data_IF_219189095716
#
_entry.id   IF_219189095716
#
_cell.length_a   1.000
_cell.length_b   1.000
_cell.length_c   1.000
_cell.angle_alpha   90.00
_cell.angle_beta   90.00
_cell.angle_gamma   90.00
#
_symmetry.space_group_name_H-M   'P 1'
#
loop_
_entity.id
_entity.type
_entity.pdbx_description
1 polymer ?
#
# COMPACT_ATOMS: atom_id res chain seq x y z
N UNK A 1 -52.53 7.95 34.39
CA UNK A 1 -52.01 6.77 33.81
C UNK A 1 -50.78 7.24 32.75
N UNK A 2 -50.29 8.12 33.12
CA UNK A 2 -49.24 9.01 32.20
C UNK A 2 -47.84 9.19 32.71
N UNK A 3 -47.35 7.94 33.38
CA UNK A 3 -45.85 8.64 34.16
C UNK A 3 -44.83 7.19 33.18
N UNK A 4 -45.36 6.77 32.27
CA UNK A 4 -44.41 5.77 31.81
C UNK A 4 -43.80 6.45 30.13
N UNK A 5 -44.44 7.27 29.77
CA UNK A 5 -44.26 7.76 28.41
C UNK A 5 -43.37 8.88 28.52
N UNK A 6 -42.18 9.21 29.18
CA UNK A 6 -41.57 10.13 29.68
C UNK A 6 -40.16 9.41 29.21
N UNK A 7 -39.93 7.93 29.47
CA UNK A 7 -38.46 7.40 29.78
C UNK A 7 -38.08 7.23 28.33
N UNK A 8 -38.59 7.54 27.30
CA UNK A 8 -38.23 6.46 25.79
C UNK A 8 -38.24 7.31 25.15
N UNK A 9 -36.97 9.09 25.69
CA UNK A 9 -36.50 9.67 23.95
C UNK A 9 -35.16 9.70 23.85
N UNK A 10 -34.22 9.13 24.27
CA UNK A 10 -33.39 8.56 24.13
C UNK A 10 -32.55 7.10 24.23
N UNK A 11 -33.66 6.55 24.13
CA UNK A 11 -33.42 5.09 23.70
C UNK A 11 -33.52 4.46 22.54
N UNK A 12 -32.56 4.49 21.49
CA UNK A 12 -32.96 4.13 19.86
C UNK A 12 -34.23 2.48 19.98
N UNK A 13 -34.98 2.83 18.92
CA UNK A 13 -35.54 1.39 19.50
C UNK A 13 -35.08 0.60 18.61
N UNK A 14 -34.78 -0.83 19.06
CA UNK A 14 -34.52 -1.79 18.56
C UNK A 14 -34.97 -1.63 17.30
N UNK A 15 -35.59 -1.93 16.28
CA UNK A 15 -35.63 -2.19 15.22
C UNK A 15 -34.94 -1.10 14.23
N UNK A 16 -34.56 0.01 14.83
CA UNK A 16 -33.79 1.27 14.29
C UNK A 16 -32.28 0.79 14.30
N UNK A 17 -31.85 0.09 15.51
CA UNK A 17 -30.58 -0.52 16.07
C UNK A 17 -29.99 -1.83 14.59
N UNK A 18 -31.23 -2.83 14.58
CA UNK A 18 -31.08 -3.77 13.30
C UNK A 18 -30.82 -3.24 12.22
N UNK A 19 -31.89 -2.13 11.83
CA UNK A 19 -32.08 -1.77 10.63
C UNK A 19 -30.24 -1.09 10.35
N UNK A 20 -30.01 -0.15 11.42
CA UNK A 20 -28.44 0.10 10.89
C UNK A 20 -27.11 -0.62 10.66
N UNK A 21 -27.83 -1.55 11.59
CA UNK A 21 -26.62 -2.58 11.64
C UNK A 21 -26.84 -3.68 10.18
N UNK A 22 -28.17 -4.00 9.92
CA UNK A 22 -28.15 -4.12 8.67
C UNK A 22 -27.56 -3.92 7.48
N UNK A 23 -27.57 -2.58 7.29
CA UNK A 23 -27.53 -1.30 6.35
C UNK A 23 -26.08 -1.58 6.24
N UNK A 24 -25.10 -1.35 7.61
CA UNK A 24 -23.68 -1.85 7.42
C UNK A 24 -23.17 -2.35 7.35
N UNK A 25 -23.87 -3.76 7.53
CA UNK A 25 -23.72 -4.95 7.29
C UNK A 25 -23.76 -5.03 5.10
N UNK A 26 -24.53 -4.94 5.00
CA UNK A 26 -24.77 -4.44 3.28
C UNK A 26 -24.11 -3.85 2.82
N UNK A 27 -23.64 -2.52 3.20
CA UNK A 27 -22.71 -1.79 2.77
C UNK A 27 -20.94 -2.15 3.05
N UNK A 28 -20.70 -3.04 3.53
CA UNK A 28 -19.64 -3.58 4.26
C UNK A 28 -19.39 -4.70 3.39
N UNK A 29 -20.42 -5.85 2.85
CA UNK A 29 -20.53 -6.67 1.82
C UNK A 29 -20.56 -5.95 0.47
N UNK A 30 -21.00 -5.03 0.26
CA UNK A 30 -20.55 -3.77 -0.74
C UNK A 30 -19.22 -3.70 -1.07
N UNK A 31 -18.66 -3.50 -0.41
CA UNK A 31 -17.03 -3.33 -0.15
C UNK A 31 -16.17 -4.15 -0.34
N UNK A 32 -16.40 -5.05 0.19
CA UNK A 32 -15.83 -6.24 0.29
C UNK A 32 -16.45 -7.12 -1.43
N UNK A 33 -17.26 -6.65 -1.72
CA UNK A 33 -17.47 -7.12 -2.85
C UNK A 33 -16.87 -6.25 -3.96
N UNK A 34 -17.39 -4.85 -4.01
CA UNK A 34 -16.48 -4.57 -4.90
C UNK A 34 -14.62 -4.47 -4.58
N UNK A 35 -14.33 -4.98 -3.68
CA UNK A 35 -12.58 -5.71 -3.69
C UNK A 35 -12.56 -6.94 -4.43
N UNK A 36 -13.45 -7.64 -4.17
CA UNK A 36 -13.77 -8.77 -5.01
C UNK A 36 -13.98 -8.88 -5.74
N UNK A 37 -14.67 -8.13 -7.21
CA UNK A 37 -15.23 -8.05 -8.05
C UNK A 37 -14.02 -7.33 -9.06
N UNK A 38 -12.89 -6.61 -8.49
CA UNK A 38 -11.67 -5.99 -8.63
C UNK A 38 -10.26 -6.97 -8.65
N UNK A 39 -10.98 -8.74 -8.12
CA UNK A 39 -10.13 -9.26 -7.85
C UNK A 39 -10.73 -10.61 -7.95
N UNK A 40 -11.99 -11.01 -8.76
CA UNK A 40 -11.74 -12.52 -9.35
C UNK A 40 -11.94 -12.46 -10.86
N UNK A 41 -11.67 -13.96 -10.87
CA UNK A 41 -10.26 -14.35 -11.92
C UNK A 41 -10.62 -15.24 -13.16
N UNK A 42 -9.60 -15.25 -13.84
CA UNK A 42 -9.95 -16.53 -14.84
C UNK A 42 -9.94 -17.72 -14.24
N UNK A 43 -10.37 -18.77 -14.20
CA UNK A 43 -10.51 -19.84 -14.24
C UNK A 43 -9.56 -21.10 -13.84
N UNK A 44 -9.79 -22.16 -13.53
CA UNK A 44 -8.19 -23.10 -13.55
C UNK A 44 -8.31 -24.01 -14.31
N UNK A 45 -7.11 -24.81 -14.06
CA UNK A 45 -7.03 -26.03 -14.49
C UNK A 45 -6.27 -26.12 -16.23
N UNK A 46 -4.59 -26.11 -16.22
CA UNK A 46 -4.30 -27.04 -16.71
C UNK A 46 -2.57 -27.55 -16.14
N UNK A 47 -2.68 -28.59 -15.20
CA UNK A 47 -1.35 -29.15 -14.50
C UNK A 47 -0.59 -29.30 -16.27
N UNK A 48 0.78 -29.04 -15.79
CA UNK A 48 1.67 -30.26 -16.88
C UNK A 48 3.10 -29.71 -16.50
N UNK A 49 4.44 -30.22 -16.29
CA UNK A 49 5.72 -30.50 -15.75
C UNK A 49 6.84 -29.42 -16.15
N UNK A 50 7.88 -29.42 -15.16
CA UNK A 50 9.01 -28.90 -15.41
C UNK A 50 9.80 -28.47 -16.40
N UNK A 51 10.44 -28.14 -16.70
CA UNK A 51 11.78 -27.93 -18.00
C UNK A 51 12.75 -26.57 -17.25
N UNK A 52 13.49 -26.73 -17.21
CA UNK A 52 14.77 -26.31 -16.41
C UNK A 52 14.78 -25.68 -17.59
N UNK A 53 15.18 -23.96 -17.53
CA UNK A 53 16.16 -23.11 -17.89
C UNK A 53 16.43 -22.09 -17.29
N UNK A 54 17.55 -22.41 -16.87
CA UNK A 54 19.06 -21.64 -16.37
C UNK A 54 18.94 -20.32 -16.69
N UNK A 55 18.20 -19.28 -15.88
CA UNK A 55 18.32 -18.27 -16.48
C UNK A 55 19.16 -17.15 -15.47
N UNK A 56 20.33 -17.38 -15.40
CA UNK A 56 20.90 -16.64 -14.46
C UNK A 56 20.97 -15.14 -15.01
N UNK A 57 20.47 -14.49 -13.72
CA UNK A 57 20.51 -12.79 -13.87
C UNK A 57 20.57 -12.02 -12.79
N UNK A 58 22.05 -11.79 -12.63
CA UNK A 58 22.82 -10.91 -11.82
C UNK A 58 21.68 -10.36 -10.67
N UNK A 59 21.94 -10.92 -8.84
CA UNK A 59 21.53 -10.24 -7.88
C UNK A 59 22.31 -8.52 -7.96
N UNK A 60 21.48 -7.17 -7.56
CA UNK A 60 21.90 -6.50 -7.13
C UNK A 60 21.44 -6.52 -5.42
N UNK A 61 22.67 -7.38 -4.81
CA UNK A 61 22.95 -7.21 -3.57
C UNK A 61 23.33 -5.84 -3.07
N UNK A 62 22.95 -4.95 -2.55
CA UNK A 62 23.66 -3.81 -1.83
C UNK A 62 23.36 -3.42 -0.44
N UNK A 63 24.18 -4.24 0.46
CA UNK A 63 23.76 -3.55 1.69
C UNK A 63 24.88 -1.94 1.71
N UNK A 64 24.44 -1.31 2.46
CA UNK A 64 25.36 -0.43 3.25
C UNK A 64 26.06 0.74 2.26
N UNK A 65 25.45 1.87 1.95
CA UNK A 65 26.24 3.35 2.50
C UNK A 65 25.43 4.31 3.01
N UNK A 66 25.41 4.68 4.09
CA UNK A 66 25.30 6.16 5.37
C UNK A 66 25.71 7.24 4.68
N UNK A 67 24.92 7.53 3.41
CA UNK A 67 25.41 8.99 2.86
C UNK A 67 23.68 9.54 2.89
N UNK A 68 23.20 10.73 2.99
CA UNK A 68 22.04 11.20 2.72
C UNK A 68 22.42 12.27 1.45
N UNK A 69 22.24 10.92 0.42
CA UNK A 69 22.10 11.11 -1.21
C UNK A 69 20.52 11.01 -1.26
N UNK A 70 20.04 12.52 -1.32
CA UNK A 70 18.70 12.36 -2.16
C UNK A 70 18.50 11.55 -3.67
N UNK A 71 17.80 10.62 -3.68
CA UNK A 71 18.11 9.72 -4.14
C UNK A 71 16.26 9.93 -4.70
N UNK A 72 16.20 9.77 -6.12
CA UNK A 72 15.35 9.37 -7.06
C UNK A 72 14.03 8.20 -6.68
N UNK A 73 14.70 7.44 -5.76
CA UNK A 73 13.92 6.28 -5.85
C UNK A 73 12.62 5.85 -5.24
N UNK A 74 11.95 4.57 -4.93
CA UNK A 74 10.59 4.15 -4.46
C UNK A 74 11.10 3.11 -3.28
N UNK A 75 11.03 3.66 -2.47
CA UNK A 75 11.36 2.62 -1.53
C UNK A 75 10.27 1.83 -0.70
N UNK A 76 10.36 0.66 0.00
CA UNK A 76 10.05 0.17 0.56
C UNK A 76 9.76 0.32 2.11
N UNK A 77 8.61 1.35 2.89
CA UNK A 77 9.27 1.68 4.21
C UNK A 77 8.97 0.48 5.40
N UNK A 78 8.82 -1.15 5.14
CA UNK A 78 8.70 -2.04 6.02
C UNK A 78 10.08 -2.33 5.74
N UNK A 79 10.89 -2.89 4.57
CA UNK A 79 11.86 -3.57 4.18
C UNK A 79 13.08 -2.90 3.54
N UNK A 80 13.18 -1.58 3.96
CA UNK A 80 14.09 -0.55 3.30
C UNK A 80 14.95 -1.00 2.75
N UNK A 81 13.81 -1.30 1.49
CA UNK A 81 14.40 -1.84 0.19
C UNK A 81 14.23 -0.45 -1.07
N UNK A 82 14.73 0.13 -1.41
CA UNK A 82 14.71 1.03 -2.36
C UNK A 82 14.63 -0.08 -4.18
N UNK A 83 13.82 0.36 -4.42
CA UNK A 83 12.87 -0.12 -5.85
C UNK A 83 12.98 0.94 -7.02
N UNK A 84 13.40 0.77 -8.49
CA UNK A 84 13.75 1.80 -9.71
C UNK A 84 12.13 2.55 -10.22
N UNK A 85 11.19 1.58 -10.28
CA UNK A 85 10.00 1.42 -10.47
C UNK A 85 8.33 1.52 -9.58
N UNK A 86 7.25 1.91 -9.58
CA UNK A 86 6.13 2.20 -8.83
C UNK A 86 5.73 0.33 -8.99
N UNK A 87 5.90 -0.26 -10.12
CA UNK A 87 5.33 -1.79 -10.63
C UNK A 87 6.75 -2.62 -9.67
N UNK A 88 7.59 -2.83 -9.79
CA UNK A 88 8.89 -3.50 -8.58
C UNK A 88 8.42 -3.46 -7.18
N UNK A 89 8.51 -2.04 -7.01
CA UNK A 89 7.54 -2.02 -5.46
C UNK A 89 6.51 -2.43 -5.15
N UNK A 90 5.48 -2.67 -6.25
CA UNK A 90 3.93 -3.25 -6.16
C UNK A 90 4.64 -4.59 -6.13
N UNK A 91 5.29 -5.26 -7.52
CA UNK A 91 5.44 -6.53 -6.87
C UNK A 91 6.09 -7.02 -5.11
N UNK A 92 7.38 -6.07 -4.88
CA UNK A 92 8.33 -6.35 -3.68
C UNK A 92 6.70 -6.57 -2.74
N UNK A 93 5.83 -5.62 -2.37
CA UNK A 93 4.91 -5.22 -1.33
C UNK A 93 3.83 -6.43 -1.77
N UNK A 94 4.06 -7.50 -2.58
CA UNK A 94 3.02 -9.16 -2.76
C UNK A 94 3.73 -10.07 -2.23
N UNK A 95 5.22 -9.57 -1.98
CA UNK A 95 6.05 -11.09 -1.57
C UNK A 95 5.68 -12.01 -0.62
N UNK A 96 5.98 -12.76 -0.66
CA UNK A 96 5.68 -13.78 1.06
C UNK A 96 6.69 -13.13 2.40
N UNK A 97 8.09 -12.59 1.62
CA UNK A 97 8.82 -12.11 2.81
C UNK A 97 8.22 -10.71 3.26
N UNK A 98 8.01 -10.06 2.39
CA UNK A 98 7.18 -8.52 2.79
C UNK A 98 5.88 -8.97 3.72
N UNK A 99 4.72 -9.91 3.37
CA UNK A 99 3.98 -10.03 4.30
C UNK A 99 4.05 -10.43 5.31
N UNK A 100 5.58 -11.58 5.65
CA UNK A 100 5.56 -11.92 6.85
C UNK A 100 5.78 -11.36 7.95
N UNK A 101 7.05 -9.76 7.38
CA UNK A 101 7.27 -8.76 7.77
C UNK A 101 6.38 -8.20 8.70
N UNK A 102 5.29 -7.55 7.62
CA UNK A 102 4.30 -6.62 8.34
C UNK A 102 3.33 -7.53 9.24
N UNK A 103 3.22 -9.19 9.24
CA UNK A 103 2.70 -9.89 10.06
C UNK A 103 3.56 -9.75 11.24
N UNK A 104 5.00 -9.74 11.28
CA UNK A 104 5.68 -9.51 12.47
C UNK A 104 5.36 -8.42 13.20
N UNK A 105 5.27 -7.35 12.72
CA UNK A 105 4.91 -5.70 12.70
C UNK A 105 3.79 -5.83 13.71
N UNK A 106 2.60 -6.28 12.74
CA UNK A 106 1.56 -6.38 13.86
C UNK A 106 1.68 -7.19 15.01
N UNK A 107 2.34 -8.11 14.84
CA UNK A 107 2.32 -8.90 16.23
C UNK A 107 2.92 -8.40 17.37
N UNK A 108 4.11 -7.19 17.00
CA UNK A 108 4.40 -6.55 18.30
C UNK A 108 3.70 -4.94 18.16
N UNK A 109 2.85 -5.09 18.43
CA UNK A 109 1.69 -4.11 18.37
C UNK A 109 1.79 -2.50 17.42
N UNK A 110 2.72 -2.89 16.18
CA UNK A 110 3.03 -2.14 15.25
C UNK A 110 2.03 -1.75 13.74
N UNK A 111 1.53 -0.94 13.98
CA UNK A 111 0.36 -0.34 13.13
C UNK A 111 0.70 -0.11 11.27
N UNK A 112 1.77 -0.86 10.75
CA UNK A 112 2.49 -0.48 9.50
C UNK A 112 1.73 -1.05 8.41
N UNK A 113 0.80 -0.56 7.61
CA UNK A 113 0.22 -0.89 6.51
C UNK A 113 0.54 -0.47 5.11
N UNK A 114 1.78 0.74 5.24
CA UNK A 114 1.84 1.63 3.80
C UNK A 114 2.96 1.26 3.51
N UNK A 115 3.52 0.62 2.40
CA UNK A 115 5.11 0.21 2.04
C UNK A 115 5.36 1.69 1.27
N UNK A 116 4.69 2.12 0.47
CA UNK A 116 4.99 3.12 -0.84
C UNK A 116 5.92 4.39 0.23
N UNK A 117 7.25 4.94 -0.13
CA UNK A 117 7.85 5.64 0.03
C UNK A 117 8.64 6.68 -0.96
N UNK A 118 8.28 7.68 -1.43
CA UNK A 118 9.13 8.21 -2.40
C UNK A 118 10.09 8.79 -1.54
N UNK A 119 11.23 8.66 -2.13
CA UNK A 119 12.95 9.10 -1.27
C UNK A 119 12.77 10.52 -1.69
N UNK A 120 12.08 11.10 -3.04
CA UNK A 120 12.61 12.27 -3.27
C UNK A 120 11.82 13.17 -2.40
N UNK A 121 10.92 13.31 -1.72
CA UNK A 121 9.72 13.79 -1.27
C UNK A 121 9.72 13.40 -0.01
N UNK A 122 10.13 12.27 0.49
CA UNK A 122 9.82 11.94 2.12
C UNK A 122 8.45 11.65 2.33
N UNK A 123 7.52 11.19 1.38
CA UNK A 123 6.53 11.39 1.48
C UNK A 123 5.55 9.70 1.43
N UNK A 124 4.99 9.44 2.57
CA UNK A 124 4.50 7.80 2.89
C UNK A 124 3.25 8.03 1.69
N UNK A 125 2.90 6.99 0.86
CA UNK A 125 1.68 6.90 -0.38
C UNK A 125 0.91 5.44 0.73
N UNK A 126 -0.58 5.57 0.21
CA UNK A 126 -1.18 4.70 1.17
C UNK A 126 -1.25 3.58 -0.03
N UNK A 127 -1.32 3.33 -1.60
CA UNK A 127 -1.28 2.68 -2.30
C UNK A 127 -0.06 3.09 -3.71
N UNK A 128 -0.16 2.05 -4.37
CA UNK A 128 0.66 1.76 -5.82
C UNK A 128 -0.12 3.24 -6.47
N UNK A 129 -1.43 3.44 -6.71
CA UNK A 129 -2.06 4.04 -7.05
C UNK A 129 -1.70 5.80 -7.44
N UNK A 130 -1.77 5.78 -5.57
CA UNK A 130 -1.46 6.79 -4.73
C UNK A 130 -0.15 7.60 -4.98
N UNK A 131 0.98 6.67 -5.08
CA UNK A 131 2.39 6.55 -5.48
C UNK A 131 2.45 7.53 -6.86
N UNK A 132 1.78 6.63 -8.09
CA UNK A 132 1.85 6.97 -8.98
C UNK A 132 1.20 8.63 -9.66
N UNK A 133 0.29 8.76 -8.60
CA UNK A 133 -0.47 10.35 -9.04
C UNK A 133 0.19 11.01 -8.22
N UNK A 134 1.35 10.81 -7.13
CA UNK A 134 1.93 11.84 -6.41
C UNK A 134 3.66 11.99 -7.36
N UNK A 135 3.75 10.81 -8.24
CA UNK A 135 5.45 11.16 -9.07
C UNK A 135 4.97 12.03 -10.45
N UNK A 136 3.19 12.10 -10.58
CA UNK A 136 2.86 13.19 -11.91
C UNK A 136 2.96 14.53 -10.82
N UNK A 137 2.55 14.83 -9.99
CA UNK A 137 2.03 15.91 -8.96
C UNK A 137 3.04 16.70 -9.33
N UNK A 138 2.73 18.01 -9.23
CA UNK A 138 3.43 19.63 -9.77
C UNK A 138 4.61 19.41 -8.20
N UNK A 139 4.32 19.03 -6.90
CA UNK A 139 5.53 19.16 -6.19
C UNK A 139 6.34 18.46 -6.10
N UNK A 140 6.43 16.93 -6.96
CA UNK A 140 7.38 15.95 -7.05
C UNK A 140 8.36 16.35 -8.32
N UNK A 141 7.89 17.12 -8.90
CA UNK A 141 8.21 17.50 -10.83
C UNK A 141 9.08 18.57 -10.22
N UNK A 142 8.89 19.60 -9.61
CA UNK A 142 9.32 20.53 -9.21
C UNK A 142 10.97 20.12 -8.23
N UNK A 143 10.45 19.45 -7.19
CA UNK A 143 11.34 18.69 -7.10
C UNK A 143 12.47 17.94 -7.31
N UNK A 144 12.14 17.76 -8.58
CA UNK A 144 12.61 16.29 -9.47
C UNK A 144 13.78 17.16 -10.27
N UNK A 145 13.26 18.42 -10.81
CA UNK A 145 13.81 19.48 -11.74
C UNK A 145 14.86 19.54 -11.12
N UNK A 146 14.74 20.46 -9.78
CA UNK A 146 15.53 20.99 -8.85
C UNK A 146 17.10 19.90 -8.66
N UNK A 147 16.78 18.57 -8.33
CA UNK A 147 17.70 17.87 -8.25
C UNK A 147 18.61 17.69 -9.43
N UNK A 148 18.01 17.63 -10.45
CA UNK A 148 18.32 17.40 -11.65
C UNK A 148 19.58 18.31 -12.11
N UNK A 149 18.99 19.84 -12.15
CA UNK A 149 20.02 20.89 -11.87
C UNK A 149 20.67 20.53 -10.92
N UNK A 150 21.06 20.81 -9.72
CA UNK A 150 21.93 20.14 -9.03
C UNK A 150 22.63 19.37 -9.12
N UNK A 151 22.28 18.23 -9.75
CA UNK A 151 23.05 17.09 -10.15
C UNK A 151 24.04 17.37 -11.39
N UNK A 152 23.76 18.22 -12.54
CA UNK A 152 24.57 18.55 -13.51
C UNK A 152 25.13 19.85 -13.30
N UNK A 153 24.98 20.59 -12.00
CA UNK A 153 25.99 21.48 -11.76
C UNK A 153 27.16 21.17 -10.94
N UNK A 154 27.27 20.01 -10.68
CA UNK A 154 28.07 19.16 -10.04
C UNK A 154 29.41 18.45 -10.42
N UNK A 155 29.08 18.43 -12.17
CA UNK A 155 29.19 17.30 -13.17
C UNK A 155 30.26 18.10 -13.86
N UNK A 156 30.04 19.55 -14.11
CA UNK A 156 30.77 20.59 -14.69
C UNK A 156 31.52 21.08 -13.28
#
# INVERSE_FOLDING_TARGET
MDEEMIALRNVMPVELAIKREMEYRAKIEVLKNRRLNNLNPLLPSQVHPPSHVTFKRKEPSSSGASLERRSTGLACKICVITCNTVTQLKQHSNTVKHKGNVLQLKKRGQNVSTPFLCELCNSSCSSSIIMDDHLRGTKHLTLLQEFENAKRARAE
#
